data_IF_281229639904
#
_entry.id   IF_281229639904
#
_cell.length_a   1.000
_cell.length_b   1.000
_cell.length_c   1.000
_cell.angle_alpha   90.00
_cell.angle_beta   90.00
_cell.angle_gamma   90.00
#
_symmetry.space_group_name_H-M   'P 1'
#
loop_
_entity.id
_entity.type
_entity.pdbx_description
1 polymer ?
#
# COMPACT_ATOMS: atom_id res chain seq x y z
N UNK A 1 -49.39 -54.04 0.35
CA UNK A 1 -49.65 -52.98 1.23
C UNK A 1 -48.43 -52.28 1.26
N UNK A 2 -48.69 -50.55 1.11
CA UNK A 2 -47.27 -49.70 1.17
C UNK A 2 -46.62 -50.16 3.15
N UNK A 3 -45.59 -49.78 3.00
CA UNK A 3 -44.90 -48.70 3.95
C UNK A 3 -43.66 -48.76 4.15
N UNK A 4 -42.01 -48.30 3.69
CA UNK A 4 -42.06 -47.10 3.47
C UNK A 4 -40.23 -47.44 4.19
N UNK A 5 -39.32 -47.08 3.04
CA UNK A 5 -38.16 -46.82 3.82
C UNK A 5 -37.38 -45.89 4.77
N UNK A 6 -36.18 -46.47 5.81
CA UNK A 6 -35.75 -45.25 6.61
C UNK A 6 -33.86 -45.95 6.50
N UNK A 7 -33.45 -45.24 5.57
CA UNK A 7 -31.76 -45.16 6.05
C UNK A 7 -31.24 -44.07 6.90
N UNK A 8 -30.83 -44.81 7.91
CA UNK A 8 -30.05 -43.90 8.34
C UNK A 8 -28.42 -43.86 8.31
N UNK A 9 -28.03 -42.85 7.64
CA UNK A 9 -26.42 -42.34 7.57
C UNK A 9 -26.25 -41.68 8.71
N UNK A 10 -24.91 -42.34 9.18
CA UNK A 10 -24.15 -41.66 10.47
C UNK A 10 -23.18 -41.00 9.56
N UNK A 11 -23.28 -39.41 9.47
CA UNK A 11 -22.36 -38.62 9.32
C UNK A 11 -21.27 -38.04 10.38
N UNK A 12 -20.59 -38.86 10.90
CA UNK A 12 -19.29 -38.15 11.18
C UNK A 12 -18.29 -37.21 10.79
N UNK A 13 -19.17 -35.83 11.01
CA UNK A 13 -18.25 -34.73 10.83
C UNK A 13 -16.92 -34.47 11.61
N UNK A 14 -15.48 -34.98 11.36
CA UNK A 14 -14.89 -34.82 13.02
C UNK A 14 -13.92 -33.46 12.21
N UNK A 15 -14.63 -32.25 13.45
CA UNK A 15 -13.94 -30.73 13.36
C UNK A 15 -12.28 -31.01 12.30
N UNK A 16 -12.61 -30.07 11.71
CA UNK A 16 -11.90 -28.78 11.31
C UNK A 16 -11.09 -27.77 12.56
N UNK A 17 -10.06 -28.23 13.00
CA UNK A 17 -9.11 -27.22 14.15
C UNK A 17 -9.56 -26.16 13.57
N UNK A 18 -10.00 -24.72 14.26
CA UNK A 18 -10.44 -23.37 14.59
C UNK A 18 -8.73 -23.11 14.41
N UNK A 19 -7.87 -22.94 13.29
CA UNK A 19 -7.22 -21.88 13.44
C UNK A 19 -7.39 -20.55 13.92
N UNK A 20 -6.85 -20.22 15.07
CA UNK A 20 -6.78 -18.62 15.88
C UNK A 20 -6.90 -17.64 14.41
N UNK A 21 -8.61 -17.64 14.23
CA UNK A 21 -8.37 -16.35 13.22
C UNK A 21 -8.15 -14.78 13.88
N UNK A 22 -7.00 -14.55 12.86
CA UNK A 22 -6.22 -13.07 13.42
C UNK A 22 -8.04 -12.19 12.99
N UNK A 23 -9.10 -12.08 13.78
CA UNK A 23 -9.70 -10.99 13.59
C UNK A 23 -9.07 -9.49 13.32
N UNK A 24 -9.51 -8.69 12.24
CA UNK A 24 -9.05 -7.77 12.43
C UNK A 24 -9.30 -6.68 13.29
N UNK A 25 -8.05 -6.25 14.36
CA UNK A 25 -7.84 -5.19 15.07
C UNK A 25 -8.73 -3.97 14.74
N UNK A 26 -10.07 -3.34 15.08
CA UNK A 26 -11.15 -2.57 15.06
C UNK A 26 -10.36 -1.29 13.61
N UNK A 27 -11.09 -0.43 13.53
CA UNK A 27 -11.35 0.81 12.40
C UNK A 27 -10.01 1.33 12.88
N UNK A 28 -9.80 1.81 14.28
CA UNK A 28 -8.70 2.39 14.62
C UNK A 28 -7.30 2.16 14.87
N UNK A 29 -6.71 1.18 14.89
CA UNK A 29 -5.55 0.29 14.38
C UNK A 29 -5.27 0.62 12.64
N UNK A 30 -5.82 0.40 12.15
CA UNK A 30 -6.11 0.51 10.69
C UNK A 30 -5.54 2.16 10.42
N UNK A 31 -6.39 2.83 11.44
CA UNK A 31 -6.21 4.56 11.16
C UNK A 31 -5.12 4.76 11.37
N UNK A 32 -4.49 4.27 12.49
CA UNK A 32 -3.09 5.10 12.87
C UNK A 32 -2.25 4.15 12.37
N UNK A 33 -1.69 2.67 11.73
CA UNK A 33 -1.16 2.53 11.13
C UNK A 33 -0.99 3.28 9.38
N UNK A 34 -2.15 3.16 8.90
CA UNK A 34 -2.22 4.14 7.38
C UNK A 34 -1.20 5.27 7.81
N UNK A 35 -1.95 5.90 8.74
CA UNK A 35 -0.93 7.28 9.45
C UNK A 35 0.05 7.64 9.40
N UNK A 36 0.79 6.10 10.39
CA UNK A 36 2.03 6.26 10.13
C UNK A 36 2.70 5.90 9.30
N UNK A 37 2.38 4.94 8.24
CA UNK A 37 2.78 4.50 6.88
C UNK A 37 2.64 6.15 5.83
N UNK A 38 1.90 6.76 5.85
CA UNK A 38 1.82 7.54 4.85
C UNK A 38 3.31 8.55 5.39
N UNK A 39 3.15 9.02 6.44
CA UNK A 39 3.95 10.05 7.29
C UNK A 39 5.36 9.20 6.73
N UNK A 40 5.49 8.28 7.23
CA UNK A 40 7.09 7.70 6.77
C UNK A 40 7.48 7.68 5.34
N UNK A 41 6.34 7.42 4.44
CA UNK A 41 6.91 7.13 3.31
C UNK A 41 6.88 8.76 2.49
N UNK A 42 6.18 9.37 2.96
CA UNK A 42 6.47 10.60 2.84
C UNK A 42 8.35 11.39 2.74
N UNK A 43 8.72 10.69 3.97
CA UNK A 43 10.51 11.23 4.30
C UNK A 43 10.84 10.64 3.11
N UNK A 44 10.69 9.08 2.97
CA UNK A 44 11.46 8.40 2.18
C UNK A 44 11.25 8.93 0.06
N UNK A 45 9.77 9.33 -0.05
CA UNK A 45 9.75 10.00 -1.19
C UNK A 45 10.68 11.66 -1.11
N UNK A 46 10.57 12.29 -0.28
CA UNK A 46 11.81 13.56 -0.46
C UNK A 46 12.95 13.21 -0.68
N UNK A 47 13.16 11.96 0.37
CA UNK A 47 14.62 11.70 -0.18
C UNK A 47 14.88 10.76 -1.48
N UNK A 48 13.55 10.22 -1.94
CA UNK A 48 13.90 9.84 -3.09
C UNK A 48 13.78 11.48 -4.67
N UNK A 49 13.06 12.03 -4.17
CA UNK A 49 13.06 13.53 -5.10
C UNK A 49 14.72 13.93 -5.27
N UNK A 50 14.95 14.31 -3.67
CA UNK A 50 16.85 14.99 -3.52
C UNK A 50 17.36 14.41 -4.39
N UNK A 51 17.55 13.51 -4.62
CA UNK A 51 18.47 12.12 -5.25
C UNK A 51 18.62 12.22 -6.73
N UNK A 52 16.84 11.82 -7.13
CA UNK A 52 16.42 12.68 -8.72
C UNK A 52 16.79 13.68 -9.23
N UNK A 53 16.93 14.97 -8.13
CA UNK A 53 17.31 16.09 -8.80
C UNK A 53 19.05 16.62 -8.57
N UNK A 54 19.38 15.37 -7.49
CA UNK A 54 21.08 15.49 -7.73
C UNK A 54 21.89 14.60 -9.00
N UNK A 55 20.94 13.90 -9.35
CA UNK A 55 21.81 12.92 -10.15
C UNK A 55 20.96 12.83 -11.60
N UNK A 56 19.72 13.15 -12.03
CA UNK A 56 18.98 13.40 -12.72
C UNK A 56 18.58 11.74 -13.82
N UNK A 57 18.81 11.19 -12.53
CA UNK A 57 18.44 9.74 -13.51
C UNK A 57 16.50 9.89 -13.38
N UNK A 58 15.81 9.76 -14.27
CA UNK A 58 14.45 9.82 -15.02
C UNK A 58 14.12 8.51 -15.07
N UNK A 59 13.74 7.83 -14.11
CA UNK A 59 13.08 6.49 -14.32
C UNK A 59 11.15 6.32 -14.86
N UNK A 60 10.84 7.33 -13.80
CA UNK A 60 9.31 7.84 -14.16
C UNK A 60 9.00 7.25 -12.33
N UNK A 61 9.54 6.46 -11.33
CA UNK A 61 9.54 5.97 -10.46
C UNK A 61 8.98 7.03 -9.37
N UNK A 62 9.74 7.67 -8.94
CA UNK A 62 9.37 9.18 -8.46
C UNK A 62 8.10 9.81 -8.56
N UNK A 63 7.69 9.96 -10.14
CA UNK A 63 6.51 10.48 -10.11
C UNK A 63 5.30 9.42 -9.93
N UNK A 64 5.45 8.30 -10.31
CA UNK A 64 4.52 7.11 -9.42
C UNK A 64 3.94 7.08 -8.28
N UNK A 65 5.54 7.10 -7.89
CA UNK A 65 5.66 6.92 -6.05
C UNK A 65 4.90 8.56 -5.63
N UNK A 66 5.19 9.61 -6.01
CA UNK A 66 4.40 10.53 -5.37
C UNK A 66 2.57 10.70 -5.65
N UNK A 67 2.09 10.22 -7.32
CA UNK A 67 0.88 9.66 -7.54
C UNK A 67 -0.08 8.76 -6.69
N UNK A 68 1.14 7.59 -6.13
CA UNK A 68 0.41 6.70 -4.77
C UNK A 68 0.53 7.52 -4.09
N UNK A 69 1.33 7.95 -3.13
CA UNK A 69 1.25 8.36 -2.03
C UNK A 69 0.08 9.34 -1.88
N UNK A 70 -0.72 10.46 -3.28
CA UNK A 70 -1.25 11.58 -3.52
C UNK A 70 -2.77 10.36 -2.98
N UNK A 71 -3.36 9.35 -4.11
CA UNK A 71 -4.13 8.68 -3.75
C UNK A 71 -3.95 7.70 -2.22
N UNK A 72 -3.19 7.71 -1.87
CA UNK A 72 -3.05 6.74 -0.34
C UNK A 72 -3.87 8.01 0.68
N UNK A 73 -3.52 9.34 0.41
CA UNK A 73 -4.01 10.33 1.45
C UNK A 73 -4.92 10.68 1.09
N UNK A 74 -5.39 10.61 0.01
CA UNK A 74 -7.15 11.19 -0.44
C UNK A 74 -7.89 9.85 0.02
N UNK A 75 -7.70 8.18 0.19
CA UNK A 75 -8.17 7.02 0.26
C UNK A 75 -8.21 7.06 2.28
N UNK A 76 -7.58 7.43 2.56
CA UNK A 76 -7.18 8.02 4.39
C UNK A 76 -8.12 8.75 4.61
N UNK A 77 -8.21 9.97 3.87
CA UNK A 77 -9.32 10.83 4.04
C UNK A 77 -10.98 10.89 3.93
N UNK A 78 -10.99 9.76 3.04
CA UNK A 78 -12.38 8.81 2.62
C UNK A 78 -12.98 7.80 4.19
N UNK A 79 -11.63 7.66 5.01
CA UNK A 79 -11.63 6.30 5.71
C UNK A 79 -11.22 5.01 5.01
N UNK A 80 -10.74 4.81 3.82
CA UNK A 80 -10.14 3.83 3.62
C UNK A 80 -9.05 3.02 3.85
N UNK A 81 -8.60 3.13 4.85
CA UNK A 81 -7.54 2.61 5.33
C UNK A 81 -6.53 1.62 4.86
N UNK A 82 -7.56 1.05 4.83
CA UNK A 82 -6.42 -0.55 4.00
C UNK A 82 -6.23 -0.74 2.72
N UNK A 83 -6.90 0.51 2.09
CA UNK A 83 -6.69 0.99 0.65
C UNK A 83 -5.50 1.86 0.55
N UNK A 84 -5.56 2.72 1.58
CA UNK A 84 -4.82 3.71 1.83
C UNK A 84 -3.28 3.03 1.96
N UNK A 85 -3.54 2.60 2.77
CA UNK A 85 -1.87 1.37 2.98
C UNK A 85 -1.69 0.96 1.79
N UNK A 86 -2.16 -0.13 1.04
CA UNK A 86 -1.52 -0.60 -0.11
C UNK A 86 -1.23 0.29 -1.38
N UNK A 87 -1.84 1.73 -1.18
CA UNK A 87 -1.19 2.70 -2.28
C UNK A 87 0.30 3.21 -1.30
N UNK A 88 0.23 3.15 -0.33
CA UNK A 88 1.10 3.80 0.28
C UNK A 88 2.32 2.95 0.75
N UNK A 89 2.17 1.24 0.50
CA UNK A 89 3.34 0.63 0.36
C UNK A 89 3.83 0.67 -1.47
N UNK A 90 2.94 0.46 -2.06
CA UNK A 90 3.78 0.70 -3.70
C UNK A 90 4.41 2.12 -3.75
N UNK A 91 4.08 3.44 -2.89
CA UNK A 91 4.76 4.47 -2.95
C UNK A 91 6.20 4.32 -2.56
N UNK A 92 6.10 3.79 -1.47
CA UNK A 92 7.47 3.31 -0.44
C UNK A 92 8.22 2.64 -1.48
N UNK A 93 8.25 1.36 -2.52
CA UNK A 93 8.65 0.44 -3.19
C UNK A 93 8.83 1.40 -4.40
N UNK A 94 8.62 2.27 -4.95
CA UNK A 94 8.77 3.00 -6.00
C UNK A 94 9.82 4.34 -5.65
N UNK A 95 9.31 4.66 -4.41
CA UNK A 95 10.61 5.78 -4.09
C UNK A 95 11.96 4.76 -3.81
N UNK A 96 12.16 3.94 -2.91
CA UNK A 96 13.32 3.17 -3.06
C UNK A 96 13.67 3.07 -4.39
N UNK A 97 13.40 2.55 -5.29
CA UNK A 97 13.75 2.24 -6.95
C UNK A 97 14.35 3.65 -7.25
N UNK A 98 13.64 5.01 -7.19
CA UNK A 98 14.20 6.36 -7.77
C UNK A 98 14.85 6.41 -6.79
N UNK A 99 15.52 6.16 -5.51
CA UNK A 99 16.82 6.15 -5.06
C UNK A 99 18.00 4.99 -5.32
N UNK A 100 17.56 4.09 -5.46
CA UNK A 100 18.70 3.16 -6.12
C UNK A 100 19.21 3.47 -7.60
N UNK A 101 18.17 3.91 -8.10
CA UNK A 101 18.30 4.02 -9.22
C UNK A 101 19.50 5.51 -10.13
N UNK A 102 19.36 6.49 -8.68
CA UNK A 102 19.96 7.78 -8.70
C UNK A 102 20.94 7.68 -7.46
N UNK A 103 21.82 6.15 -7.24
CA UNK A 103 22.87 5.88 -6.20
C UNK A 103 22.74 6.66 -4.68
N UNK A 104 21.60 6.27 -4.19
CA UNK A 104 21.24 6.80 -3.14
C UNK A 104 21.13 5.78 -2.50
N UNK A 105 21.80 5.62 -0.71
CA UNK A 105 21.43 4.54 -0.05
C UNK A 105 19.93 3.96 0.56
N UNK A 106 19.50 3.03 0.74
CA UNK A 106 18.43 2.99 1.39
C UNK A 106 17.98 3.45 2.83
N UNK A 107 17.02 4.15 2.67
CA UNK A 107 16.86 4.99 3.77
C UNK A 107 16.36 3.64 5.14
N UNK A 108 16.45 3.95 6.52
CA UNK A 108 16.24 2.68 7.17
C UNK A 108 14.64 2.78 7.22
N UNK A 109 13.94 3.26 6.55
CA UNK A 109 12.14 3.43 6.88
C UNK A 109 12.22 2.67 5.28
N UNK A 110 12.51 2.38 4.57
CA UNK A 110 12.76 1.56 3.12
C UNK A 110 11.43 -0.10 3.33
N UNK A 111 11.92 -0.24 4.31
CA UNK A 111 11.33 -1.60 4.77
C UNK A 111 10.00 -1.34 5.14
N UNK A 112 8.74 -2.21 4.90
CA UNK A 112 7.44 -2.20 5.73
C UNK A 112 8.05 -2.97 7.38
N UNK A 113 7.57 -2.28 7.92
CA UNK A 113 7.59 -3.07 9.48
C UNK A 113 6.56 -4.47 9.79
N UNK A 114 7.30 -5.00 10.36
CA UNK A 114 6.02 -6.39 10.27
C UNK A 114 4.82 -6.52 11.09
N UNK A 115 4.49 -5.10 12.23
CA UNK A 115 3.06 -4.37 12.28
C UNK A 115 2.29 -3.94 11.29
N UNK A 116 3.41 -3.06 10.37
CA UNK A 116 2.29 -2.43 8.93
C UNK A 116 1.87 -3.44 7.75
N UNK A 117 2.68 -4.64 7.91
CA UNK A 117 1.93 -5.83 7.12
C UNK A 117 1.33 -6.68 7.99
N UNK A 118 1.35 -6.89 9.22
CA UNK A 118 0.38 -7.48 10.04
C UNK A 118 -1.04 -6.63 9.51
N UNK A 119 -1.35 -5.71 9.33
CA UNK A 119 -2.15 -4.78 9.25
C UNK A 119 -2.51 -4.85 8.02
N UNK A 120 -2.21 -5.30 7.34
CA UNK A 120 -2.54 -4.76 5.19
C UNK A 120 -3.05 -6.21 5.10
N UNK A 121 -2.83 -7.62 5.81
CA UNK A 121 -3.36 -9.22 5.15
C UNK A 121 -3.03 -8.60 3.81
N UNK A 122 -4.01 -9.47 2.72
CA UNK A 122 -3.61 -9.91 1.78
C UNK A 122 -3.40 -8.22 0.40
N UNK A 123 -2.64 -7.71 0.47
CA UNK A 123 -2.36 -7.08 -0.53
C UNK A 123 -2.22 -7.38 -1.81
N UNK A 124 -3.44 -6.88 -2.60
CA UNK A 124 -2.80 -6.61 -4.11
C UNK A 124 -2.18 -6.53 -4.29
N UNK A 125 -1.91 -7.20 -6.01
CA UNK A 125 -0.50 -6.99 -6.65
C UNK A 125 -0.31 -5.61 -7.32
N UNK A 126 0.90 -5.16 -7.39
CA UNK A 126 1.58 -3.84 -7.34
C UNK A 126 1.22 -3.10 -9.00
N UNK A 127 1.13 -4.22 -9.67
CA UNK A 127 0.58 -4.22 -10.76
C UNK A 127 -1.36 -3.67 -11.13
N UNK A 128 -1.87 -4.14 -10.35
CA UNK A 128 -3.65 -4.45 -10.32
C UNK A 128 -3.62 -1.99 -9.24
N UNK A 129 -2.48 -2.22 -8.00
CA UNK A 129 -2.49 -0.76 -7.90
C UNK A 129 -2.17 0.07 -9.03
N UNK A 130 -1.16 0.07 -9.61
CA UNK A 130 -0.89 1.00 -10.78
C UNK A 130 -2.07 1.23 -11.62
N UNK A 131 -2.87 0.29 -12.34
CA UNK A 131 -3.86 0.18 -12.49
C UNK A 131 -5.36 1.11 -12.34
N UNK A 132 -5.17 0.56 -10.89
CA UNK A 132 -6.22 1.26 -10.42
C UNK A 132 -6.01 2.70 -9.71
N UNK A 133 -4.22 3.19 -10.31
CA UNK A 133 -4.28 4.57 -9.59
C UNK A 133 -4.69 5.29 -11.21
N UNK A 134 -4.42 4.77 -11.89
CA UNK A 134 -4.38 5.50 -13.43
C UNK A 134 -6.23 5.59 -13.85
N UNK A 135 -7.22 4.81 -13.27
CA UNK A 135 -8.28 4.77 -13.28
C UNK A 135 -8.55 5.98 -12.24
N UNK A 136 -8.25 5.58 -10.60
CA UNK A 136 -9.00 7.00 -9.54
C UNK A 136 -8.18 8.50 -9.87
N UNK A 137 -7.38 8.49 -10.82
CA UNK A 137 -6.46 10.17 -10.76
C UNK A 137 -6.02 9.87 -12.49
N UNK A 138 -7.06 10.12 -12.74
CA UNK A 138 -6.74 10.47 -14.73
C UNK A 138 -6.21 11.60 -14.94
N UNK A 139 -4.69 11.68 -15.15
CA UNK A 139 -3.70 13.07 -15.62
C UNK A 139 -2.87 13.21 -14.65
N UNK A 140 -2.74 12.40 -13.16
CA UNK A 140 -1.43 12.38 -12.61
C UNK A 140 -0.20 12.12 -13.24
N UNK A 141 0.78 13.31 -12.88
CA UNK A 141 2.08 13.28 -13.44
C UNK A 141 2.93 11.81 -13.80
N UNK A 142 3.17 11.52 -14.86
CA UNK A 142 3.69 9.98 -15.13
C UNK A 142 5.53 10.41 -15.48
N UNK A 143 6.08 11.64 -15.41
CA UNK A 143 7.59 11.74 -15.84
C UNK A 143 8.18 12.63 -14.59
N UNK A 144 9.24 12.19 -14.13
CA UNK A 144 9.89 12.76 -12.92
C UNK A 144 9.99 14.21 -12.95
N UNK A 145 10.15 14.67 -14.55
CA UNK A 145 10.67 15.97 -14.97
C UNK A 145 9.99 16.54 -14.29
N UNK A 146 8.37 16.28 -14.66
CA UNK A 146 7.43 17.14 -14.36
C UNK A 146 7.09 17.56 -12.80
N UNK A 147 8.07 16.92 -11.61
CA UNK A 147 7.59 16.93 -10.10
C UNK A 147 8.93 17.15 -9.83
N UNK A 148 10.34 16.62 -10.14
CA UNK A 148 11.63 16.92 -9.32
C UNK A 148 12.14 17.99 -8.67
N UNK A 149 11.21 19.19 -9.51
CA UNK A 149 11.43 20.47 -8.94
C UNK A 149 10.32 21.51 -8.46
N UNK A 150 9.33 20.84 -8.18
CA UNK A 150 7.77 21.17 -7.35
C UNK A 150 8.15 20.64 -5.92
N UNK A 151 7.64 21.72 -4.96
CA UNK A 151 6.97 21.51 -3.59
C UNK A 151 6.30 20.32 -3.62
N UNK A 152 7.54 18.90 -3.24
CA UNK A 152 5.81 17.79 -3.13
C UNK A 152 5.28 17.24 -1.41
N UNK A 153 4.59 18.57 -1.12
CA UNK A 153 4.27 19.34 0.16
C UNK A 153 3.85 17.74 0.83
N UNK A 154 5.11 17.41 1.75
CA UNK A 154 4.43 16.28 2.53
C UNK A 154 3.81 16.70 4.04
N UNK A 155 2.75 16.88 3.96
CA UNK A 155 1.40 17.02 4.63
C UNK A 155 0.67 17.99 5.10
N UNK A 156 -0.17 18.39 4.66
CA UNK A 156 -1.27 18.57 4.73
C UNK A 156 -1.92 18.23 6.43
N UNK A 157 -1.85 19.27 7.42
CA UNK A 157 -2.17 19.17 8.93
C UNK A 157 -3.47 18.27 9.48
#
# INVERSE_FOLDING_TARGET
MRIVRIAVAALVMSGIALTADGAPRGRDDRQDAARKMIRRTGAVILLAQKKVRENRVFTGDLAKAAAHQKLARRLFREGHYLRAMFHTKRARALAVLAIRANRGADPSDADISADEAGAMGNAPADADLDLKLAADMPGEPVRDEDIVDTSLDAGEN
#
